data_IF_610179981240
#
_entry.id   IF_610179981240
#
_cell.length_a   1.000
_cell.length_b   1.000
_cell.length_c   1.000
_cell.angle_alpha   90.00
_cell.angle_beta   90.00
_cell.angle_gamma   90.00
#
_symmetry.space_group_name_H-M   'P 1'
#
loop_
_entity.id
_entity.type
_entity.pdbx_description
1 polymer ?
#
# COMPACT_ATOMS: atom_id res chain seq x y z
N UNK A 1 -26.83 36.82 33.98
CA UNK A 1 -26.54 35.32 34.67
C UNK A 1 -26.31 35.01 32.29
N UNK A 2 -24.90 34.42 32.47
CA UNK A 2 -24.20 34.36 31.00
C UNK A 2 -24.82 32.38 30.67
N UNK A 3 -25.03 32.39 29.88
CA UNK A 3 -25.53 31.02 29.49
C UNK A 3 -23.75 30.46 29.38
N UNK A 4 -23.35 29.37 29.91
CA UNK A 4 -22.16 28.67 30.22
C UNK A 4 -22.42 28.20 28.69
N UNK A 5 -21.85 28.26 27.43
CA UNK A 5 -22.06 27.83 26.25
C UNK A 5 -21.42 25.93 26.28
N UNK A 6 -22.38 24.84 26.54
CA UNK A 6 -21.71 23.88 26.87
C UNK A 6 -20.55 23.44 25.52
N UNK A 7 -19.60 22.98 26.18
CA UNK A 7 -18.92 22.83 25.47
C UNK A 7 -18.93 21.46 24.34
N UNK A 8 -18.72 20.81 22.87
CA UNK A 8 -19.53 20.74 22.04
C UNK A 8 -18.36 19.52 22.22
N UNK A 9 -19.06 18.39 22.91
CA UNK A 9 -17.92 17.14 22.57
C UNK A 9 -18.45 16.42 21.50
N UNK A 10 -17.22 15.86 20.70
CA UNK A 10 -17.11 15.62 19.57
C UNK A 10 -17.39 14.12 19.66
N UNK A 11 -18.44 13.51 19.12
CA UNK A 11 -18.18 12.55 19.06
C UNK A 11 -17.35 10.96 19.26
N UNK A 12 -17.22 9.35 19.39
CA UNK A 12 -16.33 9.01 18.84
C UNK A 12 -15.94 8.87 17.18
N UNK A 13 -17.03 9.00 17.03
CA UNK A 13 -16.90 8.81 15.57
C UNK A 13 -16.16 10.31 14.80
N UNK A 14 -16.68 11.37 15.34
CA UNK A 14 -15.66 13.05 14.71
C UNK A 14 -14.23 12.79 15.43
N UNK A 15 -14.06 12.13 16.40
CA UNK A 15 -12.95 12.38 17.25
C UNK A 15 -12.11 11.62 16.73
N UNK A 16 -12.08 10.22 15.85
CA UNK A 16 -11.81 9.15 14.73
C UNK A 16 -11.67 9.79 13.36
N UNK A 17 -12.64 10.36 13.22
CA UNK A 17 -12.33 11.30 11.79
C UNK A 17 -11.31 11.95 11.89
N UNK A 18 -11.39 13.16 13.01
CA UNK A 18 -10.77 14.22 13.02
C UNK A 18 -9.27 13.75 13.15
N UNK A 19 -8.57 12.89 13.71
CA UNK A 19 -7.58 12.25 14.26
C UNK A 19 -6.93 11.53 12.72
N UNK A 20 -7.71 10.47 12.18
CA UNK A 20 -6.96 9.95 10.87
C UNK A 20 -7.06 11.10 9.87
N UNK A 21 -7.80 11.78 9.50
CA UNK A 21 -7.86 12.87 8.70
C UNK A 21 -6.22 13.96 9.07
N UNK A 22 -6.43 14.53 10.09
CA UNK A 22 -4.92 14.91 10.29
C UNK A 22 -3.70 14.23 10.53
N UNK A 23 -3.12 12.65 10.30
CA UNK A 23 -2.38 12.09 9.50
C UNK A 23 -2.09 12.04 8.30
N UNK A 24 -3.13 12.57 7.09
CA UNK A 24 -2.74 12.24 5.88
C UNK A 24 -1.87 13.44 5.47
N UNK A 25 -0.85 12.37 4.78
CA UNK A 25 0.32 12.99 3.97
C UNK A 25 0.69 12.30 3.06
N UNK A 26 -0.31 12.27 2.12
CA UNK A 26 -0.38 11.78 0.83
C UNK A 26 0.45 12.40 -0.54
N UNK A 27 1.37 11.94 -0.98
CA UNK A 27 2.00 12.48 -1.87
C UNK A 27 3.78 12.71 -1.32
N UNK A 28 3.79 12.42 0.41
CA UNK A 28 5.05 12.81 0.88
C UNK A 28 5.78 11.04 0.80
N UNK A 29 7.13 11.38 1.09
CA UNK A 29 7.99 10.39 0.99
C UNK A 29 7.74 8.96 2.19
N UNK A 30 7.23 8.12 2.16
CA UNK A 30 7.29 7.31 3.35
C UNK A 30 8.63 6.81 3.83
N UNK A 31 9.78 6.66 2.94
CA UNK A 31 11.10 6.50 3.08
C UNK A 31 11.64 7.64 3.93
N UNK A 32 11.95 8.91 3.34
CA UNK A 32 11.91 10.18 4.28
C UNK A 32 11.80 10.54 5.62
N UNK A 33 10.30 10.21 5.60
CA UNK A 33 9.57 9.90 7.00
C UNK A 33 10.11 9.06 8.01
N UNK A 34 10.52 7.63 7.45
CA UNK A 34 10.55 6.69 8.03
C UNK A 34 12.43 7.22 8.58
N UNK A 35 13.14 7.88 7.97
CA UNK A 35 15.01 8.31 8.28
C UNK A 35 14.88 9.37 9.53
N UNK A 36 13.16 10.28 8.73
CA UNK A 36 12.77 11.19 10.48
C UNK A 36 12.24 11.18 11.60
N UNK A 37 11.76 9.82 11.57
CA UNK A 37 11.00 9.49 12.98
C UNK A 37 9.49 9.55 12.80
N UNK A 38 9.29 10.75 11.86
CA UNK A 38 7.58 11.00 11.42
C UNK A 38 6.69 9.94 11.66
N UNK A 39 7.41 8.58 10.51
CA UNK A 39 6.06 7.92 9.61
C UNK A 39 4.74 7.30 10.83
N UNK A 40 5.20 7.38 12.09
CA UNK A 40 3.94 7.04 13.17
C UNK A 40 2.50 7.68 12.85
N UNK A 41 2.89 9.22 12.54
CA UNK A 41 1.37 10.22 12.47
C UNK A 41 1.07 10.82 11.30
N UNK A 42 1.53 9.74 10.31
CA UNK A 42 1.37 9.52 8.76
C UNK A 42 1.07 9.10 8.40
N UNK A 43 -0.06 8.85 7.47
CA UNK A 43 -1.11 8.02 6.42
C UNK A 43 -0.85 8.21 5.00
N UNK A 44 0.27 7.87 4.07
CA UNK A 44 0.67 8.36 2.99
C UNK A 44 0.08 7.64 1.81
N UNK A 45 -1.21 7.10 2.14
CA UNK A 45 -1.80 7.20 0.49
C UNK A 45 -3.52 7.00 1.35
N UNK A 46 -4.40 7.08 0.03
CA UNK A 46 -5.64 7.58 0.25
C UNK A 46 -5.88 5.94 0.60
N UNK A 47 -5.74 4.97 -0.05
CA UNK A 47 -6.36 3.70 -0.02
C UNK A 47 -6.35 3.16 1.33
N UNK A 48 -4.81 3.41 1.87
CA UNK A 48 -4.25 3.25 3.59
C UNK A 48 -5.36 3.66 4.29
N UNK A 49 -5.74 5.08 3.91
CA UNK A 49 -6.59 6.03 5.09
C UNK A 49 -8.05 5.36 4.62
N UNK A 50 -8.83 4.77 3.63
CA UNK A 50 -9.75 4.73 3.85
C UNK A 50 -9.67 3.31 3.91
N UNK A 51 -8.70 1.98 4.00
CA UNK A 51 -8.82 1.01 5.29
C UNK A 51 -8.61 1.05 6.33
N UNK A 52 -7.86 1.83 6.99
CA UNK A 52 -8.06 2.32 8.45
C UNK A 52 -9.23 2.76 8.71
N UNK A 53 -9.88 3.67 8.32
CA UNK A 53 -11.07 4.25 8.33
C UNK A 53 -12.39 3.37 8.61
N UNK A 54 -11.90 2.58 7.67
CA UNK A 54 -13.12 1.31 7.54
C UNK A 54 -13.10 0.33 9.07
N UNK A 55 -12.30 -0.04 9.17
CA UNK A 55 -12.15 -0.86 10.39
C UNK A 55 -11.76 -0.17 12.00
N UNK A 56 -11.73 1.27 11.28
CA UNK A 56 -11.85 2.01 13.19
C UNK A 56 -13.33 2.52 13.15
N UNK A 57 -14.13 2.39 12.11
CA UNK A 57 -15.73 2.64 12.22
C UNK A 57 -16.19 1.12 12.64
N UNK A 58 -15.21 -0.27 12.46
CA UNK A 58 -16.20 -1.30 13.14
C UNK A 58 -15.98 -1.66 14.84
N UNK A 59 -14.85 -0.43 15.12
CA UNK A 59 -14.19 -0.63 16.53
C UNK A 59 -15.38 0.47 17.21
N UNK A 60 -15.40 1.92 16.93
CA UNK A 60 -16.71 2.71 17.27
C UNK A 60 -17.77 2.26 17.32
N UNK A 61 -18.53 1.56 15.97
CA UNK A 61 -19.25 0.40 16.22
C UNK A 61 -19.75 -0.18 17.64
N UNK A 62 -18.54 -0.96 17.77
CA UNK A 62 -18.37 -1.99 18.81
C UNK A 62 -18.49 -1.29 20.46
N UNK A 63 -18.12 -0.56 20.53
CA UNK A 63 -17.75 0.37 21.53
C UNK A 63 -19.35 1.07 21.82
N UNK A 64 -19.66 1.83 20.56
CA UNK A 64 -21.29 2.15 21.04
C UNK A 64 -22.38 1.31 21.07
N UNK A 65 -22.25 0.15 20.71
CA UNK A 65 -23.02 -1.00 20.99
C UNK A 65 -22.90 -1.36 22.69
N UNK A 66 -21.22 -1.76 22.96
CA UNK A 66 -21.50 -2.89 24.38
C UNK A 66 -20.76 -1.67 25.45
N UNK A 67 -20.51 -0.83 25.28
CA UNK A 67 -20.05 0.42 26.38
C UNK A 67 -20.64 1.77 26.44
N UNK A 68 -21.78 2.50 26.01
CA UNK A 68 -22.37 3.23 25.51
C UNK A 68 -21.91 4.79 26.46
N UNK A 69 -21.65 4.15 27.37
CA UNK A 69 -20.98 5.22 28.33
C UNK A 69 -19.39 5.76 27.86
N UNK A 70 -18.67 4.85 27.00
CA UNK A 70 -17.62 5.25 26.48
C UNK A 70 -17.39 6.14 25.06
N UNK A 71 -17.56 7.47 25.62
CA UNK A 71 -17.48 8.83 24.95
C UNK A 71 -16.04 9.28 24.22
N UNK A 72 -15.23 9.16 24.72
CA UNK A 72 -13.53 9.47 24.52
C UNK A 72 -12.97 8.36 23.88
N UNK A 73 -11.95 8.54 22.70
CA UNK A 73 -11.00 7.68 22.05
C UNK A 73 -10.45 7.25 23.38
N UNK A 74 -9.43 7.72 24.23
CA UNK A 74 -8.93 7.58 24.83
C UNK A 74 -9.42 6.48 25.76
N UNK A 75 -10.54 6.64 26.71
CA UNK A 75 -11.23 5.61 27.25
C UNK A 75 -11.67 4.51 26.39
N UNK A 76 -12.08 4.41 24.96
CA UNK A 76 -11.84 3.04 24.46
C UNK A 76 -10.96 2.65 24.05
N UNK A 77 -9.58 2.96 24.47
CA UNK A 77 -8.36 2.60 24.16
C UNK A 77 -8.36 0.99 25.00
N UNK A 78 -9.04 0.72 26.26
CA UNK A 78 -8.37 -0.27 26.51
C UNK A 78 -9.32 -1.44 26.41
N UNK A 79 -10.24 -1.07 25.73
CA UNK A 79 -11.38 -2.14 25.08
C UNK A 79 -10.69 -2.69 23.69
N UNK A 80 -9.85 -2.37 22.76
CA UNK A 80 -9.12 -2.62 21.86
C UNK A 80 -8.72 -4.18 21.42
N UNK A 81 -7.99 -4.81 22.86
CA UNK A 81 -7.80 -5.92 22.16
C UNK A 81 -8.61 -6.83 22.77
N UNK A 82 -10.25 -6.33 23.70
CA UNK A 82 -11.12 -7.03 23.71
C UNK A 82 -11.78 -7.48 22.69
N UNK A 83 -11.81 -5.79 21.48
CA UNK A 83 -12.88 -6.25 20.32
C UNK A 83 -11.92 -6.80 19.54
N UNK A 84 -10.65 -6.64 19.36
CA UNK A 84 -9.67 -7.43 18.32
C UNK A 84 -9.97 -9.52 18.83
N UNK A 85 -9.88 -9.80 20.25
CA UNK A 85 -10.40 -11.06 20.43
C UNK A 85 -11.58 -11.59 20.00
N UNK A 86 -12.76 -10.46 20.18
CA UNK A 86 -13.98 -10.94 19.50
C UNK A 86 -13.70 -11.23 18.51
N UNK A 87 -13.55 -10.52 17.49
CA UNK A 87 -13.12 -10.40 15.99
C UNK A 87 -12.33 -11.90 15.36
N UNK A 88 -11.48 -12.41 16.18
CA UNK A 88 -11.32 -13.57 16.56
C UNK A 88 -11.89 -14.39 16.59
N UNK A 89 -12.45 -14.46 17.26
CA UNK A 89 -14.02 -15.44 17.62
C UNK A 89 -14.76 -15.50 16.66
N UNK A 90 -15.13 -14.38 16.01
CA UNK A 90 -15.85 -14.24 14.66
C UNK A 90 -15.93 -15.44 13.69
N UNK A 91 -14.25 -15.71 13.68
CA UNK A 91 -13.53 -16.39 12.81
C UNK A 91 -12.91 -15.60 11.79
N UNK A 92 -13.02 -14.53 11.88
CA UNK A 92 -12.09 -13.65 10.47
C UNK A 92 -10.70 -13.97 10.88
N UNK A 93 -10.29 -13.60 9.43
CA UNK A 93 -8.68 -13.93 8.68
C UNK A 93 -7.64 -13.79 9.87
N UNK A 94 -6.37 -13.93 10.15
CA UNK A 94 -5.37 -13.58 10.93
C UNK A 94 -4.73 -12.10 10.13
N UNK A 95 -5.19 -11.58 8.00
CA UNK A 95 -4.50 -10.91 7.61
C UNK A 95 -5.31 -9.41 8.01
N UNK A 96 -7.01 -10.23 8.36
CA UNK A 96 -8.03 -8.83 8.86
C UNK A 96 -7.89 -8.45 10.18
N UNK A 97 -7.69 -9.09 11.00
CA UNK A 97 -7.24 -8.45 12.82
C UNK A 97 -6.18 -7.62 12.56
N UNK A 98 -5.05 -8.56 11.80
CA UNK A 98 -3.61 -7.50 11.48
C UNK A 98 -3.96 -6.24 11.27
N UNK A 99 -4.83 -6.27 10.01
CA UNK A 99 -5.15 -4.62 9.51
C UNK A 99 -6.04 -4.24 10.78
N UNK A 100 -6.73 -4.78 11.29
CA UNK A 100 -7.24 -3.97 12.22
C UNK A 100 -6.46 -3.58 13.50
N UNK A 101 -6.06 -4.09 13.85
CA UNK A 101 -4.21 -3.65 15.11
C UNK A 101 -3.89 -2.61 14.13
N UNK A 102 -3.11 -2.95 13.10
CA UNK A 102 -2.52 -2.08 12.53
C UNK A 102 -3.13 -0.63 12.30
N UNK A 103 -4.52 -0.61 11.95
CA UNK A 103 -5.46 0.35 12.03
C UNK A 103 -5.83 1.39 13.33
N UNK A 104 -6.20 0.54 14.67
CA UNK A 104 -6.01 1.16 16.17
C UNK A 104 -4.40 1.32 16.39
N UNK A 105 -3.34 0.84 16.16
CA UNK A 105 -2.23 1.07 16.54
C UNK A 105 -2.08 2.48 16.04
N UNK A 106 -2.25 3.13 14.60
CA UNK A 106 -2.28 4.67 14.02
C UNK A 106 -3.22 5.25 14.52
N UNK A 107 -4.58 4.87 15.14
CA UNK A 107 -5.13 5.55 15.91
C UNK A 107 -5.17 6.03 17.44
N UNK A 108 -4.10 5.23 17.81
CA UNK A 108 -3.32 5.86 18.83
C UNK A 108 -2.33 5.90 18.97
N UNK A 109 -1.52 6.26 17.96
CA UNK A 109 -0.12 6.38 17.75
C UNK A 109 0.91 5.38 18.02
N UNK A 110 0.07 4.14 18.50
CA UNK A 110 0.93 2.70 18.55
C UNK A 110 1.98 2.46 17.48
N UNK A 111 3.36 2.28 17.76
CA UNK A 111 4.14 1.46 16.67
C UNK A 111 3.82 -0.39 16.80
N UNK A 112 4.37 -1.16 15.79
CA UNK A 112 4.01 -2.48 16.15
C UNK A 112 5.40 -3.10 17.24
N UNK A 113 6.32 -2.31 17.41
CA UNK A 113 7.45 -2.37 18.21
C UNK A 113 7.33 -2.11 19.33
N UNK A 114 6.03 -1.10 19.97
CA UNK A 114 6.18 -0.93 20.98
C UNK A 114 5.65 -2.26 22.02
N UNK A 115 6.17 -2.42 23.62
CA UNK A 115 5.63 -3.03 24.32
C UNK A 115 4.10 -3.26 24.37
N UNK A 116 2.95 -2.10 24.29
CA UNK A 116 1.84 -2.00 23.98
C UNK A 116 0.76 -1.89 22.81
N UNK A 117 2.14 -2.65 21.94
CA UNK A 117 1.29 -3.06 20.85
C UNK A 117 -0.03 -4.20 20.67
N UNK A 118 -1.11 -3.86 20.41
CA UNK A 118 -1.94 -5.04 19.68
C UNK A 118 -1.45 -6.05 19.24
N UNK A 119 -1.40 -7.38 20.31
CA UNK A 119 -1.18 -8.52 19.65
C UNK A 119 -1.67 -9.42 18.61
N UNK A 120 -2.04 -9.05 18.14
CA UNK A 120 -2.97 -10.07 16.48
C UNK A 120 -2.38 -11.38 16.44
N UNK A 121 -3.36 -12.42 16.25
CA UNK A 121 -2.87 -13.88 15.52
C UNK A 121 -1.99 -13.62 14.83
N UNK A 122 -1.00 -14.87 14.75
CA UNK A 122 -0.20 -15.13 13.86
C UNK A 122 -0.44 -15.38 12.35
N UNK A 123 -0.30 -15.01 11.25
CA UNK A 123 -0.89 -15.47 10.10
C UNK A 123 -0.36 -16.97 9.46
N UNK A 124 -0.80 -18.12 9.70
CA UNK A 124 -0.79 -19.21 9.18
C UNK A 124 -0.77 -19.23 8.05
N UNK A 125 -0.27 -20.02 6.94
CA UNK A 125 -0.50 -19.74 5.85
C UNK A 125 -1.98 -20.30 5.04
N UNK A 126 -2.30 -22.03 6.16
CA UNK A 126 -2.98 -22.98 6.12
C UNK A 126 -3.95 -22.49 6.52
N UNK A 127 -4.64 -21.15 7.19
CA UNK A 127 -5.41 -20.51 8.01
C UNK A 127 -6.38 -19.68 6.59
N UNK A 128 -5.58 -20.11 5.32
CA UNK A 128 -5.92 -18.95 4.20
C UNK A 128 -7.32 -20.03 3.25
N UNK A 129 -8.25 -19.42 3.90
CA UNK A 129 -9.75 -19.89 3.44
C UNK A 129 -10.35 -19.40 2.02
N UNK A 130 -9.38 -17.68 1.70
CA UNK A 130 -9.80 -17.58 0.73
C UNK A 130 -8.74 -17.39 -0.21
N UNK A 131 -8.11 -18.77 -0.14
CA UNK A 131 -7.04 -18.82 -0.99
C UNK A 131 -7.64 -18.24 -2.32
N UNK A 132 -7.05 -17.73 -3.49
CA UNK A 132 -7.82 -17.43 -4.82
C UNK A 132 -7.68 -19.06 -4.98
N UNK A 133 -8.96 -19.69 -5.30
CA UNK A 133 -8.99 -21.69 -4.95
C UNK A 133 -8.21 -21.61 -6.00
N UNK A 134 -8.08 -22.88 -5.57
CA UNK A 134 -6.61 -23.77 -6.79
C UNK A 134 -7.74 -23.28 -8.56
N UNK A 135 -7.00 -22.76 -8.83
CA UNK A 135 -7.69 -22.12 -9.95
C UNK A 135 -7.98 -23.08 -10.98
N UNK A 136 -8.88 -23.44 -10.95
CA UNK A 136 -9.07 -24.36 -12.42
C UNK A 136 -7.97 -24.48 -13.39
N UNK A 137 -7.11 -25.05 -13.26
CA UNK A 137 -6.10 -24.57 -14.32
C UNK A 137 -6.71 -25.13 -16.44
N UNK A 138 -6.42 -23.64 -16.45
CA UNK A 138 -6.88 -24.16 -17.97
C UNK A 138 -6.44 -25.07 -18.53
N UNK A 139 -7.19 -25.90 -18.82
CA UNK A 139 -6.53 -27.38 -19.68
C UNK A 139 -5.80 -27.56 -21.07
N UNK A 140 -6.23 -26.15 -21.42
CA UNK A 140 -5.52 -25.74 -22.79
C UNK A 140 -3.76 -25.03 -22.53
N UNK A 141 -4.04 -24.73 -21.42
CA UNK A 141 -2.66 -23.91 -21.53
C UNK A 141 -1.33 -24.60 -21.50
N UNK A 142 -0.39 -24.42 -22.52
CA UNK A 142 0.46 -25.32 -22.57
C UNK A 142 1.61 -24.29 -21.73
N UNK A 143 2.58 -24.79 -20.95
CA UNK A 143 3.74 -24.33 -20.85
C UNK A 143 4.28 -23.92 -21.64
N UNK A 144 5.05 -25.35 -22.95
CA UNK A 144 5.99 -25.20 -23.80
C UNK A 144 5.60 -24.21 -24.86
N UNK A 145 4.49 -23.96 -25.09
CA UNK A 145 3.73 -23.13 -25.97
C UNK A 145 3.42 -21.48 -25.91
N UNK A 146 3.94 -21.41 -24.11
CA UNK A 146 3.90 -20.14 -23.73
C UNK A 146 5.07 -19.66 -22.97
N UNK A 147 6.62 -20.40 -23.46
CA UNK A 147 7.41 -20.11 -22.51
C UNK A 147 7.68 -19.20 -22.21
N UNK A 148 7.98 -18.36 -23.87
CA UNK A 148 8.44 -16.80 -24.01
C UNK A 148 7.83 -15.71 -23.08
N UNK A 149 6.50 -15.95 -23.13
CA UNK A 149 5.38 -15.04 -22.22
C UNK A 149 5.70 -15.56 -20.69
N UNK A 150 6.01 -16.42 -20.72
CA UNK A 150 6.42 -17.10 -19.26
C UNK A 150 7.49 -16.39 -18.70
N UNK A 151 8.65 -16.46 -19.34
CA UNK A 151 10.02 -15.97 -19.51
C UNK A 151 9.78 -14.22 -18.84
N UNK A 152 9.23 -13.64 -20.16
CA UNK A 152 8.63 -12.31 -19.76
C UNK A 152 8.17 -11.67 -18.80
N UNK A 153 7.32 -12.48 -18.27
CA UNK A 153 6.29 -11.85 -17.15
C UNK A 153 7.29 -12.69 -15.82
N UNK A 154 8.25 -13.41 -15.77
CA UNK A 154 8.94 -13.49 -14.47
C UNK A 154 10.14 -12.33 -14.99
N UNK A 155 10.73 -11.98 -15.74
CA UNK A 155 11.85 -11.56 -16.28
C UNK A 155 11.36 -9.79 -15.55
N UNK A 156 10.38 -9.52 -15.86
CA UNK A 156 9.70 -7.98 -15.91
C UNK A 156 9.29 -7.67 -14.56
N UNK A 157 8.89 -8.99 -13.91
CA UNK A 157 7.84 -8.82 -12.94
C UNK A 157 6.42 -7.93 -12.97
N UNK A 158 6.33 -7.78 -13.64
CA UNK A 158 5.43 -6.97 -13.89
C UNK A 158 3.64 -7.04 -13.07
N UNK A 159 2.71 -6.54 -12.43
CA UNK A 159 1.56 -7.15 -11.99
C UNK A 159 0.31 -7.09 -13.51
N UNK A 160 -0.23 -8.06 -12.90
CA UNK A 160 -1.41 -8.65 -13.66
C UNK A 160 -2.04 -7.66 -14.66
N UNK A 161 -2.39 -6.12 -14.08
CA UNK A 161 -3.05 -4.96 -14.29
C UNK A 161 -1.97 -4.39 -15.35
N UNK A 162 -0.96 -4.03 -14.85
CA UNK A 162 0.27 -3.70 -15.78
C UNK A 162 0.50 -4.70 -16.81
N UNK A 163 0.74 -5.82 -17.18
CA UNK A 163 0.57 -6.68 -18.20
C UNK A 163 -1.01 -6.98 -18.77
N UNK A 164 -1.65 -6.18 -18.35
CA UNK A 164 -2.80 -6.40 -19.37
C UNK A 164 -2.93 -4.83 -20.21
N UNK A 165 -2.37 -4.00 -19.53
CA UNK A 165 -2.04 -2.24 -20.10
C UNK A 165 -0.97 -2.44 -21.21
N UNK A 166 0.03 -3.45 -20.80
CA UNK A 166 1.13 -3.57 -21.87
C UNK A 166 0.74 -3.29 -23.63
N UNK A 167 1.20 -2.57 -24.05
CA UNK A 167 1.14 -2.39 -25.57
C UNK A 167 2.77 -2.71 -26.40
N UNK A 168 2.72 -3.16 -27.43
CA UNK A 168 3.93 -3.07 -28.11
C UNK A 168 4.70 -2.16 -28.31
N UNK A 169 4.48 -1.08 -28.22
CA UNK A 169 5.13 0.03 -28.27
C UNK A 169 5.88 0.70 -26.83
N UNK A 170 5.34 -0.36 -25.75
CA UNK A 170 5.78 0.04 -24.36
C UNK A 170 7.09 -0.96 -24.31
N UNK A 171 7.33 -2.10 -25.58
CA UNK A 171 8.28 -2.72 -25.35
C UNK A 171 9.51 -1.95 -26.46
N UNK A 172 11.22 -2.12 -26.08
CA UNK A 172 11.87 -1.90 -27.59
C UNK A 172 12.72 -2.80 -27.06
N UNK A 173 13.56 -3.06 -27.91
CA UNK A 173 14.47 -4.08 -28.24
C UNK A 173 15.79 -3.28 -27.84
N UNK A 174 17.27 -3.88 -27.71
CA UNK A 174 17.96 -3.66 -27.77
C UNK A 174 18.81 -2.28 -28.31
N UNK A 175 18.59 -2.93 -29.45
CA UNK A 175 19.00 -1.99 -30.81
C UNK A 175 18.38 -0.33 -30.60
N UNK A 176 16.69 -0.88 -30.58
CA UNK A 176 16.14 0.67 -29.92
C UNK A 176 16.67 1.47 -29.14
N UNK A 177 17.01 0.63 -27.99
CA UNK A 177 17.96 1.45 -27.02
C UNK A 177 18.88 2.39 -27.25
N UNK A 178 20.00 1.22 -27.84
CA UNK A 178 21.27 1.84 -28.36
C UNK A 178 21.08 3.01 -29.51
N UNK A 179 19.88 2.78 -30.39
CA UNK A 179 19.90 3.68 -31.44
C UNK A 179 19.31 4.80 -30.66
N UNK A 180 18.32 4.88 -29.67
CA UNK A 180 18.10 6.28 -28.98
C UNK A 180 19.47 6.77 -28.41
N UNK A 181 20.08 5.96 -27.71
CA UNK A 181 21.27 6.73 -26.48
C UNK A 181 21.90 7.25 -27.79
N UNK A 182 22.37 6.86 -28.54
CA UNK A 182 23.32 7.42 -29.95
C UNK A 182 22.85 8.68 -30.29
N UNK A 183 21.32 8.93 -30.34
CA UNK A 183 20.83 9.88 -30.94
C UNK A 183 20.87 11.05 -29.89
N UNK A 184 20.09 10.60 -28.81
CA UNK A 184 20.52 11.38 -27.71
C UNK A 184 21.78 12.40 -27.15
N UNK A 185 22.51 11.57 -27.16
CA UNK A 185 24.14 12.01 -26.98
C UNK A 185 24.96 12.62 -28.29
N UNK A 186 24.23 12.48 -29.33
CA UNK A 186 24.60 12.94 -30.73
C UNK A 186 24.17 14.52 -30.45
N UNK A 187 22.76 15.03 -29.79
CA UNK A 187 22.77 16.45 -29.70
C UNK A 187 23.72 16.81 -28.87
N UNK A 188 23.90 18.32 -29.26
CA UNK A 188 24.53 19.09 -27.75
C UNK A 188 23.97 18.82 -26.19
N UNK A 189 24.67 19.28 -25.47
CA UNK A 189 24.19 19.31 -24.18
C UNK A 189 22.86 20.40 -23.65
N UNK A 190 23.21 21.26 -24.71
CA UNK A 190 22.11 22.98 -24.28
C UNK A 190 21.25 22.53 -24.98
N UNK A 191 21.06 22.26 -26.25
CA UNK A 191 19.91 21.58 -26.77
C UNK A 191 19.33 20.11 -26.02
N UNK A 192 19.48 19.44 -24.78
CA UNK A 192 18.82 18.55 -24.42
C UNK A 192 18.15 18.99 -23.49
N UNK A 193 16.72 18.48 -23.42
CA UNK A 193 15.56 19.21 -22.45
C UNK A 193 16.31 18.44 -21.36
N UNK A 194 15.69 18.64 -19.91
CA UNK A 194 15.28 18.09 -18.62
C UNK A 194 14.82 16.88 -19.08
N UNK A 195 13.87 16.56 -19.26
CA UNK A 195 13.17 14.99 -19.91
C UNK A 195 14.25 13.80 -20.85
N UNK A 196 14.63 14.70 -21.91
CA UNK A 196 15.79 14.53 -22.53
C UNK A 196 16.78 13.71 -22.04
N UNK A 197 17.31 14.39 -20.63
CA UNK A 197 18.08 14.12 -19.91
C UNK A 197 17.90 13.00 -19.21
N UNK A 198 16.84 13.01 -18.33
CA UNK A 198 16.17 11.79 -17.84
C UNK A 198 16.47 10.69 -18.26
N UNK A 199 15.74 11.27 -19.88
CA UNK A 199 15.47 9.60 -20.83
C UNK A 199 16.50 8.99 -21.21
N UNK A 200 18.05 9.72 -21.13
CA UNK A 200 18.93 8.64 -21.47
C UNK A 200 19.85 8.48 -20.38
N UNK A 201 19.49 8.92 -18.61
CA UNK A 201 19.93 8.14 -17.89
C UNK A 201 18.95 6.67 -17.90
N UNK A 202 17.80 6.79 -17.63
CA UNK A 202 16.84 5.30 -17.63
C UNK A 202 17.44 4.76 -18.85
N UNK A 203 17.70 5.04 -19.87
CA UNK A 203 18.48 3.98 -20.96
C UNK A 203 19.48 3.62 -20.88
N UNK A 204 20.17 4.08 -20.14
CA UNK A 204 22.14 3.81 -19.97
C UNK A 204 22.00 2.69 -18.76
N UNK A 205 20.75 3.31 -17.76
CA UNK A 205 20.36 2.42 -16.84
C UNK A 205 20.25 0.73 -17.57
N UNK A 206 19.25 0.91 -18.16
CA UNK A 206 18.49 -0.20 -18.96
C UNK A 206 19.49 -1.32 -19.91
N UNK A 207 20.30 -0.13 -20.42
CA UNK A 207 21.49 -1.64 -21.41
C UNK A 207 22.23 -2.11 -20.31
N UNK A 208 22.27 -2.05 -18.86
CA UNK A 208 22.89 -3.14 -17.57
C UNK A 208 22.41 -4.30 -18.14
N UNK A 209 21.10 -4.01 -18.12
CA UNK A 209 20.88 -5.21 -18.43
C UNK A 209 20.80 -6.32 -19.32
N UNK A 210 21.46 -7.71 -19.26
CA UNK A 210 21.57 -8.53 -19.98
C UNK A 210 20.67 -8.83 -21.11
N UNK A 211 19.14 -9.16 -20.44
CA UNK A 211 17.93 -9.86 -21.45
C UNK A 211 16.86 -8.65 -22.01
N UNK A 212 17.12 -8.67 -23.67
CA UNK A 212 16.50 -7.99 -24.29
C UNK A 212 15.44 -7.08 -24.34
N UNK A 213 14.94 -7.08 -23.09
CA UNK A 213 13.29 -6.04 -23.13
C UNK A 213 13.28 -5.56 -21.61
N UNK A 214 13.30 -3.94 -22.57
CA UNK A 214 13.10 -2.91 -21.54
C UNK A 214 11.11 -2.19 -21.66
N UNK A 215 10.77 -1.90 -20.53
CA UNK A 215 9.36 -1.67 -20.72
C UNK A 215 8.97 0.00 -20.43
N UNK A 216 9.22 0.62 -21.77
CA UNK A 216 8.73 1.85 -21.65
C UNK A 216 7.34 2.33 -20.59
N UNK A 217 7.42 3.21 -19.72
CA UNK A 217 6.85 3.97 -18.60
C UNK A 217 5.90 3.06 -18.02
N UNK A 218 5.71 1.87 -17.81
CA UNK A 218 4.78 1.21 -16.98
C UNK A 218 5.41 1.14 -15.60
N UNK A 219 4.84 2.50 -14.57
CA UNK A 219 4.67 2.75 -13.47
C UNK A 219 6.60 1.81 -12.57
N UNK A 220 7.68 2.03 -12.61
CA UNK A 220 8.35 1.76 -12.25
C UNK A 220 8.61 0.33 -11.65
N UNK A 221 9.71 0.25 -12.87
CA UNK A 221 10.39 -1.30 -12.75
C UNK A 221 11.29 -1.36 -11.36
N UNK A 222 10.61 -2.21 -10.47
CA UNK A 222 11.36 -2.93 -9.75
C UNK A 222 12.74 -3.35 -9.84
N UNK A 223 13.80 -3.23 -9.65
CA UNK A 223 15.28 -4.12 -9.61
C UNK A 223 15.14 -4.51 -8.76
#
# INVERSE_FOLDING_TARGET
MGRRNKAYHKDLHQQAYDRLTGMQAFGESKKQAVADGTEKDKIFSFSTYKAYWKHVKYFIKYIQEKYPECTTLKSAKKYVNEWLQARTDQGLSAWTIQLEAKAMGKLYGISPDDENYFKPPKRNREDIKRSRGVRVRDKHFSKTNNDELIRFCKGTGLRRRELAELRGKDLVTREQIEAEISRLESRPAVELTPADTKRLEMLQDARLFQEGYFTHEIGRAHV
#
